data_IF_701446560910
#
_entry.id   IF_701446560910
#
_cell.length_a   1.000
_cell.length_b   1.000
_cell.length_c   1.000
_cell.angle_alpha   90.00
_cell.angle_beta   90.00
_cell.angle_gamma   90.00
#
_symmetry.space_group_name_H-M   'P 1'
#
loop_
_entity.id
_entity.type
_entity.pdbx_description
1 polymer ?
#
# COMPACT_ATOMS: atom_id res chain seq x y z
N UNK A 1 -8.96 -13.12 -3.43
CA UNK A 1 -9.43 -12.92 -4.51
C UNK A 1 -9.05 -14.62 -4.93
N UNK A 2 -10.34 -14.64 -6.10
CA UNK A 2 -10.27 -16.59 -6.33
C UNK A 2 -9.12 -16.45 -7.37
N UNK A 3 -8.28 -17.29 -7.54
CA UNK A 3 -7.05 -17.37 -8.85
C UNK A 3 -6.30 -16.64 -8.60
N UNK A 4 -5.83 -15.82 -7.71
CA UNK A 4 -4.83 -15.05 -7.47
C UNK A 4 -4.04 -15.61 -6.19
N UNK A 5 -2.56 -15.89 -7.01
CA UNK A 5 -1.80 -16.50 -6.27
C UNK A 5 -0.97 -15.26 -5.03
N UNK A 6 -1.06 -15.77 -3.51
CA UNK A 6 -0.48 -14.41 -2.84
C UNK A 6 0.88 -15.19 -2.36
N UNK A 7 1.89 -14.06 -2.36
CA UNK A 7 3.44 -14.19 -2.30
C UNK A 7 3.76 -14.95 -0.95
N UNK A 8 4.68 -15.97 -1.38
CA UNK A 8 4.89 -16.89 0.02
C UNK A 8 6.81 -16.29 0.26
N UNK A 9 7.17 -16.08 1.50
CA UNK A 9 8.24 -16.41 1.59
C UNK A 9 9.23 -14.63 2.14
N UNK A 10 7.82 -13.60 2.95
CA UNK A 10 8.17 -12.56 2.68
C UNK A 10 8.87 -12.66 4.26
N UNK A 11 10.02 -11.43 3.77
CA UNK A 11 10.52 -11.54 5.19
C UNK A 11 9.71 -9.82 5.59
N UNK A 12 9.85 -9.66 6.85
CA UNK A 12 8.05 -8.52 7.35
C UNK A 12 9.13 -7.23 7.73
N UNK A 13 10.91 -7.54 8.21
CA UNK A 13 11.82 -6.43 8.55
C UNK A 13 11.94 -5.59 7.15
N UNK A 14 12.49 -6.59 6.11
CA UNK A 14 12.28 -5.90 5.15
C UNK A 14 11.16 -5.02 4.04
N UNK A 15 10.16 -5.57 4.25
CA UNK A 15 8.97 -4.67 4.25
C UNK A 15 8.26 -3.53 5.06
N UNK A 16 9.08 -3.38 5.74
CA UNK A 16 8.82 -2.21 6.52
C UNK A 16 9.75 -0.95 5.94
N UNK A 17 9.20 0.38 6.51
CA UNK A 17 9.47 1.63 6.07
C UNK A 17 8.37 2.29 5.08
N UNK A 18 9.04 3.29 4.15
CA UNK A 18 8.32 4.19 3.74
C UNK A 18 8.10 3.41 2.42
N UNK A 19 6.85 3.54 1.39
CA UNK A 19 6.70 3.18 -0.17
C UNK A 19 5.69 4.04 -0.84
N UNK A 20 5.83 4.81 -1.95
CA UNK A 20 5.44 5.45 -2.35
C UNK A 20 4.20 4.91 -3.34
N UNK A 21 2.87 5.45 -3.90
CA UNK A 21 1.72 4.74 -4.30
C UNK A 21 2.32 5.12 -5.83
N UNK A 22 2.72 4.44 -6.40
CA UNK A 22 2.66 4.38 -7.80
C UNK A 22 1.45 4.32 -9.14
N UNK A 23 0.50 3.10 -8.65
CA UNK A 23 -1.33 3.27 -9.18
C UNK A 23 -1.84 2.60 -8.08
N UNK A 24 -3.23 2.57 -8.54
CA UNK A 24 -4.07 2.03 -7.90
C UNK A 24 -5.39 2.23 -8.56
N UNK A 25 -6.27 1.45 -8.31
CA UNK A 25 -7.68 1.29 -8.83
C UNK A 25 -8.67 2.49 -7.45
N UNK A 26 -9.64 3.22 -8.56
CA UNK A 26 -10.34 4.12 -7.56
C UNK A 26 -11.36 3.81 -6.33
N UNK A 27 -11.13 3.77 -5.30
CA UNK A 27 -11.84 3.97 -4.35
C UNK A 27 -11.75 5.24 -3.37
N UNK A 28 -12.96 5.19 -2.90
CA UNK A 28 -13.26 6.54 -1.90
C UNK A 28 -12.39 7.06 -0.98
N UNK A 29 -11.55 6.14 -0.48
CA UNK A 29 -10.74 6.76 0.72
C UNK A 29 -10.01 7.56 0.26
N UNK A 30 -9.49 7.11 -1.10
CA UNK A 30 -7.93 7.57 -1.50
C UNK A 30 -8.19 8.63 -2.76
N UNK A 31 -9.45 8.89 -2.83
CA UNK A 31 -10.13 9.82 -4.19
C UNK A 31 -9.67 11.08 -3.96
N UNK A 32 -8.80 11.60 -4.69
CA UNK A 32 -8.25 13.28 -5.04
C UNK A 32 -7.22 13.20 -3.99
N UNK A 33 -6.45 12.38 -3.90
CA UNK A 33 -5.28 12.55 -3.36
C UNK A 33 -4.39 11.96 -4.62
N UNK A 34 -3.12 12.99 -4.05
CA UNK A 34 -1.50 12.86 -4.87
C UNK A 34 -1.04 12.58 -3.61
N UNK A 35 0.38 11.82 -3.88
CA UNK A 35 1.65 12.11 -3.43
C UNK A 35 1.23 11.29 -2.11
N UNK A 36 0.70 10.06 -2.57
CA UNK A 36 0.29 8.65 -1.65
C UNK A 36 1.21 8.15 -0.95
N UNK A 37 1.33 7.61 0.00
CA UNK A 37 2.67 7.05 0.69
C UNK A 37 1.74 6.29 1.79
N UNK A 38 2.57 4.65 2.00
CA UNK A 38 2.01 3.78 2.76
C UNK A 38 3.90 3.88 3.99
N UNK A 39 3.62 3.99 5.13
CA UNK A 39 4.40 3.57 6.31
C UNK A 39 4.57 2.55 7.09
N UNK A 40 5.71 1.77 7.18
CA UNK A 40 4.82 0.44 7.52
C UNK A 40 5.99 0.17 9.07
N UNK A 41 5.70 0.04 10.36
CA UNK A 41 6.39 0.36 11.51
C UNK A 41 6.28 -1.53 12.57
N UNK A 42 6.90 -1.55 12.78
CA UNK A 42 7.00 -2.68 13.90
C UNK A 42 6.13 -2.20 15.08
N UNK A 43 4.62 -3.26 15.28
CA UNK A 43 4.01 -3.14 16.45
C UNK A 43 4.56 -3.89 18.07
N UNK A 44 4.62 -3.45 19.08
CA UNK A 44 5.20 -4.17 20.32
C UNK A 44 4.16 -5.34 20.34
N UNK A 45 2.92 -5.64 19.94
CA UNK A 45 2.62 -6.61 19.65
C UNK A 45 2.44 -7.92 18.65
N UNK A 46 3.41 -7.45 18.00
CA UNK A 46 3.94 -8.06 16.76
C UNK A 46 3.07 -7.91 15.67
N UNK A 47 2.34 -7.16 15.05
CA UNK A 47 1.70 -6.36 14.19
C UNK A 47 2.61 -5.27 13.43
N UNK A 48 2.10 -4.32 12.41
CA UNK A 48 2.25 -3.62 12.01
C UNK A 48 1.67 -2.37 12.13
N UNK A 49 2.31 -1.39 12.26
CA UNK A 49 1.10 -0.14 12.32
C UNK A 49 1.72 0.70 11.09
N UNK A 50 0.19 0.95 10.01
CA UNK A 50 0.30 1.57 9.41
C UNK A 50 0.08 2.91 9.06
N UNK A 51 0.89 3.69 8.24
CA UNK A 51 0.81 5.23 8.33
C UNK A 51 0.25 5.18 6.89
N UNK A 52 -0.94 5.89 6.13
CA UNK A 52 -0.80 6.26 5.24
C UNK A 52 -1.17 7.73 5.06
N UNK A 53 -0.39 8.82 4.01
CA UNK A 53 -0.31 9.77 3.88
C UNK A 53 -0.58 10.16 1.93
N UNK A 54 -1.43 11.41 2.34
CA UNK A 54 -1.80 11.95 1.00
C UNK A 54 -2.10 13.31 1.20
N UNK A 55 -2.00 14.23 -0.10
CA UNK A 55 -2.19 15.19 -0.24
C UNK A 55 -4.05 15.53 -0.96
N UNK A 56 -4.47 16.34 -0.94
CA UNK A 56 -5.86 16.12 -0.77
C UNK A 56 -6.17 17.48 -1.58
N UNK A 57 -5.97 17.35 -3.44
CA UNK A 57 -5.81 18.99 -3.94
C UNK A 57 -6.90 19.88 -4.10
N UNK A 58 -8.16 19.28 -3.31
CA UNK A 58 -9.59 20.39 -2.98
C UNK A 58 -9.22 21.17 -2.10
N UNK A 59 -8.73 20.78 -1.16
CA UNK A 59 -8.32 21.05 0.19
C UNK A 59 -6.89 21.82 0.75
N UNK A 60 -6.41 21.30 -0.37
CA UNK A 60 -4.88 21.78 -0.34
C UNK A 60 -4.45 21.57 0.91
N UNK A 61 -4.76 20.35 1.55
CA UNK A 61 -4.36 19.48 2.44
C UNK A 61 -3.23 18.17 2.86
N UNK A 62 -2.79 18.16 3.37
CA UNK A 62 -2.46 16.30 3.94
C UNK A 62 -3.54 15.88 4.90
N UNK A 63 -3.85 14.54 4.40
CA UNK A 63 -4.48 13.97 4.52
C UNK A 63 -3.88 12.53 5.41
N UNK A 64 -3.57 12.37 6.71
CA UNK A 64 -3.25 11.30 7.25
C UNK A 64 -4.36 10.29 7.62
N UNK A 65 -4.20 8.60 7.48
CA UNK A 65 -4.99 7.80 8.39
C UNK A 65 -3.73 6.58 9.51
N UNK A 66 -4.04 6.28 10.51
CA UNK A 66 -3.39 5.26 11.22
C UNK A 66 -3.95 4.14 11.38
N UNK A 67 -3.69 2.78 11.09
CA UNK A 67 -4.13 1.82 11.27
C UNK A 67 -3.29 0.72 11.60
N UNK A 68 -3.75 -0.39 11.79
CA UNK A 68 -2.55 -1.82 11.89
C UNK A 68 -2.95 -2.97 10.95
N UNK A 69 -2.10 -3.35 10.73
CA UNK A 69 -2.10 -4.90 9.79
C UNK A 69 -1.55 -5.90 10.75
N UNK A 70 -2.00 -7.06 10.51
CA UNK A 70 -1.47 -8.51 10.67
C UNK A 70 -1.31 -9.46 9.91
N UNK A 71 -0.49 -10.54 10.05
CA UNK A 71 -0.43 -11.14 9.27
C UNK A 71 -1.26 -12.42 9.59
N UNK A 72 -2.41 -13.17 8.62
CA UNK A 72 -2.85 -13.99 8.73
C UNK A 72 -2.24 -15.33 9.39
N UNK A 73 -1.38 -16.22 9.09
CA UNK A 73 -0.85 -17.03 9.12
C UNK A 73 0.30 -16.48 10.09
N UNK A 74 1.00 -17.75 10.90
CA UNK A 74 2.34 -18.13 11.37
C UNK A 74 3.36 -18.10 10.78
N UNK A 75 3.93 -17.75 11.42
CA UNK A 75 5.83 -17.63 10.13
C UNK A 75 5.81 -18.87 9.81
N UNK A 76 6.45 -19.32 8.86
CA UNK A 76 7.44 -20.20 8.86
C UNK A 76 8.64 -20.71 9.19
N UNK A 77 9.25 -21.70 9.15
CA UNK A 77 10.43 -22.19 10.27
C UNK A 77 12.00 -21.06 9.83
N UNK A 78 11.84 -20.68 8.86
CA UNK A 78 12.74 -19.84 8.47
C UNK A 78 12.32 -18.25 8.57
N UNK A 79 11.09 -18.23 9.33
CA UNK A 79 10.65 -16.71 10.37
C UNK A 79 10.20 -15.83 8.91
N UNK A 80 9.70 -16.31 7.63
CA UNK A 80 9.08 -15.70 6.52
C UNK A 80 7.97 -16.01 6.38
N UNK A 81 6.80 -15.23 5.71
CA UNK A 81 5.32 -15.03 6.33
C UNK A 81 4.83 -15.22 5.05
N UNK A 82 3.53 -15.70 4.90
CA UNK A 82 2.62 -16.02 3.31
C UNK A 82 2.02 -14.22 3.26
N UNK A 83 1.89 -14.02 2.52
CA UNK A 83 1.48 -12.56 2.30
C UNK A 83 0.22 -12.53 2.36
N UNK A 84 -0.55 -12.79 3.24
CA UNK A 84 -2.02 -12.27 3.36
C UNK A 84 -2.14 -11.68 4.74
N UNK A 85 -2.37 -10.56 4.84
CA UNK A 85 -2.60 -9.33 6.20
C UNK A 85 -3.75 -9.75 6.31
N UNK A 86 -4.20 -9.03 6.84
CA UNK A 86 -5.75 -7.89 7.69
C UNK A 86 -4.94 -7.02 7.87
N UNK A 87 -6.21 -5.52 8.02
CA UNK A 87 -5.82 -4.14 7.98
C UNK A 87 -6.95 -3.73 8.02
N UNK A 88 -6.87 -2.70 9.59
CA UNK A 88 -7.84 -1.59 10.40
C UNK A 88 -7.49 -0.77 10.29
N UNK A 89 -8.16 0.67 10.32
CA UNK A 89 -8.34 1.70 10.22
C UNK A 89 -9.24 2.53 11.41
N UNK A 90 -10.15 1.51 11.64
CA UNK A 90 -11.20 1.51 12.27
C UNK A 90 -11.77 0.31 13.42
N UNK A 91 -11.48 0.84 14.41
CA UNK A 91 -11.69 -0.22 15.72
C UNK A 91 -12.33 -1.57 15.00
N UNK A 92 -12.43 -2.39 15.68
CA UNK A 92 -12.92 -3.85 14.99
C UNK A 92 -12.82 -4.41 13.66
N UNK A 93 -13.43 -3.40 12.73
CA UNK A 93 -13.38 -4.01 11.25
C UNK A 93 -12.02 -3.97 10.52
N UNK A 94 -11.48 -4.80 10.08
CA UNK A 94 -10.27 -5.64 9.11
C UNK A 94 -11.19 -5.77 7.43
N UNK A 95 -10.31 -5.41 6.93
CA UNK A 95 -10.13 -5.33 5.45
C UNK A 95 -8.65 -6.40 5.19
N UNK A 96 -9.12 -7.32 3.92
CA UNK A 96 -7.92 -7.86 3.96
C UNK A 96 -6.96 -7.41 2.99
N UNK A 97 -5.84 -7.56 2.72
CA UNK A 97 -4.37 -6.79 2.27
C UNK A 97 -3.62 -8.16 1.94
N UNK A 98 -3.46 -8.66 0.81
CA UNK A 98 -2.98 -9.40 0.20
C UNK A 98 -1.62 -8.92 -0.71
N UNK A 99 -0.71 -9.52 -0.65
CA UNK A 99 0.72 -8.91 -1.45
C UNK A 99 0.47 -10.36 -2.73
N UNK A 100 0.65 -9.72 -3.70
CA UNK A 100 0.27 -10.68 -5.10
C UNK A 100 1.75 -10.89 -6.02
N UNK A 101 2.60 -9.74 -5.46
CA UNK A 101 3.63 -9.49 -6.60
C UNK A 101 4.89 -8.69 -5.45
N UNK A 102 5.83 -8.69 -5.86
CA UNK A 102 7.27 -8.64 -4.95
C UNK A 102 8.57 -8.49 -5.37
N UNK A 103 9.21 -7.49 -5.67
CA UNK A 103 10.32 -8.18 -5.78
C UNK A 103 11.28 -8.35 -4.32
N UNK A 104 11.44 -9.96 -4.32
CA UNK A 104 11.77 -10.26 -3.49
C UNK A 104 13.01 -10.70 -3.42
N UNK A 105 14.11 -9.96 -3.72
CA UNK A 105 15.77 -9.45 -4.16
C UNK A 105 16.04 -8.28 -3.47
N UNK A 106 15.02 -7.17 -3.45
CA UNK A 106 15.70 -5.76 -2.93
C UNK A 106 14.43 -5.46 -2.70
N UNK A 107 12.76 -5.68 -2.82
CA UNK A 107 12.28 -5.11 -1.91
C UNK A 107 11.85 -3.58 -2.38
N UNK A 108 11.85 -3.21 -3.34
CA UNK A 108 11.87 -2.23 -4.74
C UNK A 108 10.57 -2.01 -4.75
N UNK A 109 9.51 -2.88 -5.10
CA UNK A 109 7.94 -2.67 -5.87
C UNK A 109 7.31 -4.06 -5.12
N UNK A 110 6.03 -3.41 -5.20
CA UNK A 110 5.25 -4.34 -4.76
C UNK A 110 3.76 -4.48 -5.16
N UNK A 111 2.77 -5.48 -5.29
CA UNK A 111 1.22 -5.21 -5.87
C UNK A 111 0.38 -5.64 -4.57
N UNK A 112 -0.27 -5.01 -4.13
CA UNK A 112 -1.10 -5.95 -3.59
C UNK A 112 -2.57 -5.65 -3.93
N UNK A 113 -3.67 -6.10 -3.44
CA UNK A 113 -5.08 -6.20 -3.58
C UNK A 113 -5.76 -6.42 -2.51
N UNK A 114 -7.20 -5.67 -2.21
CA UNK A 114 -8.06 -6.03 -1.15
C UNK A 114 -8.95 -7.25 -1.37
N UNK A 115 -9.92 -7.54 -0.99
CA UNK A 115 -10.54 -8.63 -0.57
C UNK A 115 -11.59 -9.26 -2.09
N UNK A 116 -11.84 -8.38 -3.14
CA UNK A 116 -11.99 -8.48 -4.26
C UNK A 116 -11.24 -7.76 -5.44
N UNK A 117 -11.46 -8.00 -6.54
CA UNK A 117 -10.93 -7.14 -7.65
C UNK A 117 -10.88 -5.31 -7.81
N UNK A 118 -11.98 -5.17 -7.20
CA UNK A 118 -12.15 -3.57 -7.70
C UNK A 118 -11.37 -2.70 -6.53
N UNK A 119 -9.51 -3.72 -5.50
CA UNK A 119 -9.05 -2.73 -4.64
C UNK A 119 -7.79 -3.34 -5.23
N UNK A 120 -6.68 -2.37 -5.74
CA UNK A 120 -5.37 -2.66 -6.52
C UNK A 120 -4.73 -1.55 -6.24
N UNK A 121 -3.18 -1.99 -5.58
CA UNK A 121 -2.06 -0.98 -5.61
C UNK A 121 -0.82 -1.47 -6.08
N UNK A 122 -0.33 -0.20 -6.73
CA UNK A 122 0.88 -0.69 -6.59
C UNK A 122 1.95 0.68 -6.00
N UNK A 123 2.87 -0.16 -5.58
CA UNK A 123 3.81 0.60 -4.50
C UNK A 123 5.33 0.64 -4.81
N UNK A 124 6.07 1.52 -4.36
CA UNK A 124 7.60 1.46 -4.83
C UNK A 124 8.09 1.73 -3.86
N UNK A 125 9.59 1.72 -4.24
CA UNK A 125 9.94 2.45 -2.57
C UNK A 125 10.63 4.10 -3.06
N UNK A 126 10.73 4.19 -4.52
CA UNK A 126 10.97 5.60 -4.71
C UNK A 126 9.30 6.11 -5.39
N UNK A 127 9.85 7.71 -5.65
CA UNK A 127 8.15 8.72 -6.02
C UNK A 127 8.15 7.68 -7.57
N UNK A 128 8.74 7.30 -8.22
CA UNK A 128 8.72 6.42 -9.91
C UNK A 128 9.41 5.37 -9.76
N UNK A 129 8.26 4.69 -10.70
CA UNK A 129 8.60 3.07 -11.16
C UNK A 129 8.91 2.99 -12.45
N UNK A 130 10.25 2.50 -12.53
CA UNK A 130 10.77 2.53 -14.46
C UNK A 130 9.50 1.85 -15.10
N UNK A 131 9.32 2.70 -16.50
CA UNK A 131 8.28 1.80 -17.42
C UNK A 131 8.60 0.20 -17.66
N UNK A 132 9.58 -0.43 -17.44
CA UNK A 132 9.47 -1.85 -17.94
C UNK A 132 8.54 -2.63 -16.41
N UNK A 133 9.37 -2.29 -15.48
CA UNK A 133 8.68 -2.71 -14.17
C UNK A 133 7.31 -2.78 -13.81
N UNK A 134 6.44 -1.38 -14.47
CA UNK A 134 5.15 -0.65 -14.40
C UNK A 134 4.37 -1.66 -15.69
N UNK A 135 5.36 -1.60 -16.53
CA UNK A 135 4.48 -2.96 -17.47
C UNK A 135 4.55 -4.04 -17.44
N UNK A 136 5.18 -4.71 -16.31
CA UNK A 136 5.45 -6.23 -16.01
C UNK A 136 4.34 -6.01 -15.10
N UNK A 137 4.33 -5.18 -13.86
CA UNK A 137 3.20 -5.44 -12.80
C UNK A 137 1.24 -5.41 -13.51
N UNK A 138 1.24 -4.50 -14.52
CA UNK A 138 -0.17 -3.96 -14.73
C UNK A 138 -0.12 -5.41 -16.08
N UNK A 139 0.84 -5.75 -16.49
CA UNK A 139 0.39 -6.99 -17.33
C UNK A 139 -0.18 -8.21 -16.65
N UNK A 140 0.53 -8.67 -15.41
CA UNK A 140 0.38 -9.92 -14.54
C UNK A 140 -1.07 -9.06 -13.55
N UNK A 141 -1.71 -8.05 -13.23
CA UNK A 141 -2.68 -7.45 -12.99
C UNK A 141 -3.77 -7.66 -14.36
N UNK A 142 -3.63 -7.41 -15.26
CA UNK A 142 -4.49 -7.34 -16.59
C UNK A 142 -4.75 -8.93 -16.67
N UNK A 143 -3.85 -9.77 -16.71
CA UNK A 143 -4.28 -11.60 -16.69
C UNK A 143 -4.44 -11.77 -15.80
N UNK A 144 -4.92 -11.27 -14.11
CA UNK A 144 -5.16 -12.07 -13.06
C UNK A 144 -6.79 -11.26 -12.96
N UNK A 145 -7.13 -10.49 -13.63
CA UNK A 145 -8.37 -10.18 -14.17
C UNK A 145 -8.88 -9.03 -13.64
N UNK A 146 -7.99 -7.99 -13.60
CA UNK A 146 -8.23 -6.26 -12.60
C UNK A 146 -8.92 -5.77 -13.93
N UNK A 147 -9.43 -4.56 -14.14
CA UNK A 147 -9.63 -3.99 -14.99
C UNK A 147 -8.22 -2.80 -14.76
N UNK A 148 -7.50 -2.74 -15.54
CA UNK A 148 -5.95 -2.14 -15.43
C UNK A 148 -5.92 -0.97 -16.22
N UNK A 149 -7.27 -0.54 -17.28
CA UNK A 149 -7.48 0.05 -18.08
C UNK A 149 -7.96 1.74 -17.01
N UNK A 150 -8.82 0.75 -16.13
CA UNK A 150 -8.88 2.36 -14.98
C UNK A 150 -8.06 2.57 -14.24
N UNK A 151 -6.83 2.30 -13.86
CA UNK A 151 -5.85 2.25 -13.09
C UNK A 151 -5.80 3.79 -12.74
N UNK A 152 -5.45 4.64 -11.98
CA UNK A 152 -5.32 5.88 -11.77
C UNK A 152 -4.01 5.77 -11.00
N UNK A 153 -2.86 6.87 -12.29
CA UNK A 153 -1.35 6.77 -11.72
C UNK A 153 -1.09 7.95 -10.90
N UNK A 154 -0.36 7.68 -9.59
CA UNK A 154 -0.52 8.76 -8.78
C UNK A 154 0.57 9.93 -9.22
N UNK A 155 0.25 10.84 -8.73
CA UNK A 155 1.08 11.89 -8.87
C UNK A 155 2.28 12.35 -7.43
N UNK A 156 3.27 12.14 -8.09
CA UNK A 156 4.27 11.77 -7.00
C UNK A 156 5.42 13.17 -6.85
N UNK A 157 4.39 14.47 -7.02
CA UNK A 157 5.08 15.80 -6.63
C UNK A 157 5.48 16.47 -6.17
N UNK A 158 7.46 16.43 -6.10
CA UNK A 158 7.94 16.98 -5.24
C UNK A 158 7.73 18.71 -4.66
N UNK A 159 6.79 19.34 -5.37
CA UNK A 159 6.67 20.78 -5.53
C UNK A 159 5.48 21.24 -4.33
N UNK A 160 4.34 20.24 -4.28
CA UNK A 160 3.70 20.51 -3.57
C UNK A 160 3.99 20.91 -1.66
N UNK A 161 3.07 22.11 -1.08
CA UNK A 161 3.39 22.25 0.27
C UNK A 161 3.62 21.16 1.05
N UNK A 162 4.67 21.44 2.17
CA UNK A 162 4.78 20.46 3.27
C UNK A 162 5.14 18.66 2.68
N UNK A 163 5.60 18.82 1.57
CA UNK A 163 6.06 17.56 0.90
C UNK A 163 7.33 17.18 1.56
N UNK A 164 7.56 16.02 2.55
CA UNK A 164 8.50 15.25 3.09
C UNK A 164 9.30 14.03 2.52
N UNK A 165 10.47 14.24 1.75
CA UNK A 165 10.39 12.77 0.62
C UNK A 165 11.38 11.81 1.46
N UNK A 166 10.36 10.68 1.15
CA UNK A 166 10.72 9.46 2.13
C UNK A 166 10.22 9.71 3.86
N UNK A 167 9.87 10.36 4.10
CA UNK A 167 9.38 10.48 5.64
C UNK A 167 7.68 10.55 5.77
N UNK A 168 7.26 9.68 6.74
CA UNK A 168 5.98 10.09 7.09
C UNK A 168 5.91 11.05 8.32
N UNK A 169 5.42 11.94 8.50
CA UNK A 169 4.73 12.74 9.59
C UNK A 169 3.38 12.62 9.49
N UNK A 170 3.10 12.45 11.21
CA UNK A 170 1.79 11.77 11.55
C UNK A 170 1.41 13.40 12.37
N UNK A 171 0.41 13.79 11.90
CA UNK A 171 -0.42 15.20 12.46
C UNK A 171 -1.77 14.70 12.55
N UNK A 172 -1.65 14.19 14.52
CA UNK A 172 -2.79 13.97 14.98
C UNK A 172 -4.00 15.35 15.22
N UNK A 173 -3.71 16.35 14.18
CA UNK A 173 -4.98 16.92 13.74
C UNK A 173 -5.67 16.85 12.64
N UNK A 174 -4.68 16.45 11.85
CA UNK A 174 -4.75 15.91 10.42
C UNK A 174 -5.39 14.46 9.84
N UNK A 175 -5.35 13.36 11.11
CA UNK A 175 -5.78 11.74 10.98
C UNK A 175 -7.64 12.04 10.01
N UNK A 176 -7.65 12.12 9.18
CA UNK A 176 -8.83 11.61 8.79
C UNK A 176 -9.09 10.23 8.26
N UNK A 177 -9.76 9.46 8.90
CA UNK A 177 -10.27 7.79 8.86
C UNK A 177 -10.31 7.81 7.34
N UNK A 178 -10.01 6.65 6.69
CA UNK A 178 -10.79 6.47 5.51
C UNK A 178 -11.90 5.83 5.25
N UNK A 179 -13.07 6.29 4.71
CA UNK A 179 -14.30 6.00 4.30
C UNK A 179 -14.12 4.79 3.69
N UNK A 180 -14.70 3.58 4.57
CA UNK A 180 -14.91 2.18 3.61
C UNK A 180 -16.14 2.01 2.89
#
# INVERSE_FOLDING_TARGET
PKNINVIDGINAEQYLGTWYEIARLDHNFERGLDNVTAHYEKREDGGIKVTNRGYNRTDKEWNNAIGKAYFLEQPATDNTYLGKLKVSFFGPFYGAYNIIALDKEYYNYVMICGPDKEYLWILSRTPELTYPIKQHLVSQANQYGFATENLIYVNQNPDIPNYEAGQHVVNPKGLKKPKQ
#
